data_IF_411542463653
#
_entry.id   IF_411542463653
#
_cell.length_a   1.000
_cell.length_b   1.000
_cell.length_c   1.000
_cell.angle_alpha   90.00
_cell.angle_beta   90.00
_cell.angle_gamma   90.00
#
_symmetry.space_group_name_H-M   'P 1'
#
loop_
_entity.id
_entity.type
_entity.pdbx_description
1 polymer ?
#
# COMPACT_ATOMS: atom_id res chain seq x y z
N UNK A 1 6.55 26.95 -37.98
CA UNK A 1 7.43 26.29 -37.24
C UNK A 1 8.09 27.39 -36.47
N UNK A 2 8.42 26.77 -35.14
CA UNK A 2 9.06 26.44 -33.64
C UNK A 2 8.30 26.30 -32.86
N UNK A 3 9.27 25.10 -32.23
CA UNK A 3 10.79 24.95 -31.61
C UNK A 3 10.33 24.10 -30.15
N UNK A 4 10.31 22.85 -30.14
CA UNK A 4 10.23 21.96 -29.11
C UNK A 4 11.82 21.67 -28.52
N UNK A 5 11.67 22.57 -27.36
CA UNK A 5 13.65 22.10 -27.01
C UNK A 5 13.53 20.61 -26.23
N UNK A 6 13.82 19.50 -26.72
CA UNK A 6 14.42 18.55 -25.76
C UNK A 6 15.09 18.40 -24.78
N UNK A 7 13.99 18.32 -23.34
CA UNK A 7 15.60 18.33 -22.55
C UNK A 7 16.33 17.07 -21.92
N UNK A 8 17.45 17.38 -21.73
CA UNK A 8 18.56 16.30 -21.54
C UNK A 8 18.31 15.39 -20.52
N UNK A 9 18.60 14.54 -21.07
CA UNK A 9 17.97 13.44 -19.61
C UNK A 9 19.19 12.92 -18.79
N UNK A 10 20.51 13.76 -19.02
CA UNK A 10 21.50 13.27 -18.31
C UNK A 10 22.05 14.06 -16.74
N UNK A 11 21.51 14.37 -16.37
CA UNK A 11 21.55 15.05 -15.13
C UNK A 11 20.62 14.84 -13.96
N UNK A 12 20.90 13.46 -13.70
CA UNK A 12 20.73 12.61 -12.40
C UNK A 12 21.85 12.23 -11.57
N UNK A 13 22.53 13.03 -10.47
CA UNK A 13 23.72 12.71 -9.53
C UNK A 13 22.89 12.25 -8.64
N UNK A 14 22.37 10.81 -8.21
CA UNK A 14 22.53 10.80 -6.55
C UNK A 14 23.28 10.18 -6.40
N UNK A 15 24.05 11.36 -5.64
CA UNK A 15 25.09 11.00 -4.70
C UNK A 15 24.93 9.63 -3.07
N UNK A 16 25.27 8.82 -3.57
CA UNK A 16 25.05 7.62 -2.39
C UNK A 16 26.18 7.94 -1.40
N UNK A 17 25.97 8.23 -0.10
CA UNK A 17 26.98 8.30 0.87
C UNK A 17 27.15 7.24 1.70
N UNK A 18 27.75 6.60 1.56
CA UNK A 18 27.84 5.54 2.03
C UNK A 18 29.14 6.05 3.76
N UNK A 19 27.86 5.76 4.75
CA UNK A 19 29.25 5.58 5.77
C UNK A 19 28.71 4.64 7.07
N UNK A 20 29.84 4.08 6.67
CA UNK A 20 30.24 2.32 7.13
C UNK A 20 30.50 2.67 8.90
N UNK A 21 29.24 1.44 9.40
CA UNK A 21 29.97 1.18 10.58
C UNK A 21 29.42 -0.58 10.47
N UNK A 22 30.52 -1.42 11.15
CA UNK A 22 30.27 -2.85 10.93
C UNK A 22 29.20 -3.49 11.62
N UNK A 23 28.37 -4.03 10.74
CA UNK A 23 27.43 -4.43 11.89
C UNK A 23 26.06 -4.61 10.65
N UNK A 24 25.75 -5.71 9.95
CA UNK A 24 24.77 -5.49 9.17
C UNK A 24 23.01 -4.88 9.48
N UNK A 25 22.78 -3.76 9.54
CA UNK A 25 21.31 -3.52 9.41
C UNK A 25 21.16 -2.77 8.67
N UNK A 26 21.04 -2.65 7.28
CA UNK A 26 20.64 -1.48 6.44
C UNK A 26 19.40 -1.32 6.89
N UNK A 27 19.24 -0.18 7.38
CA UNK A 27 18.34 0.73 7.90
C UNK A 27 18.06 1.65 6.41
N UNK A 28 16.98 1.11 5.99
CA UNK A 28 16.33 2.08 4.77
C UNK A 28 15.90 3.59 5.64
N UNK A 29 16.95 4.57 5.86
CA UNK A 29 16.31 5.51 6.25
C UNK A 29 15.50 6.63 5.13
N UNK A 30 14.04 6.57 4.87
CA UNK A 30 13.43 7.42 4.06
C UNK A 30 13.15 8.27 4.33
N UNK A 31 14.77 9.45 5.07
CA UNK A 31 14.22 10.94 4.83
C UNK A 31 14.05 11.62 3.47
N UNK A 32 12.54 11.52 3.67
CA UNK A 32 11.68 12.57 2.82
C UNK A 32 12.53 13.84 2.44
N UNK A 33 13.40 14.00 2.59
CA UNK A 33 14.05 15.67 2.31
C UNK A 33 13.20 16.10 0.79
N UNK A 34 12.34 17.28 1.08
CA UNK A 34 11.78 18.37 0.08
C UNK A 34 12.39 19.43 0.23
N UNK A 35 13.38 19.07 -0.96
CA UNK A 35 13.95 20.03 -1.76
C UNK A 35 13.58 20.55 -3.10
N UNK A 36 13.13 21.41 -3.24
CA UNK A 36 13.31 22.20 -4.23
C UNK A 36 11.76 22.65 -4.76
N UNK A 37 10.95 23.49 -4.22
CA UNK A 37 9.88 24.18 -5.13
C UNK A 37 8.54 23.78 -5.64
N UNK A 38 7.69 23.94 -4.51
CA UNK A 38 6.30 23.58 -4.55
C UNK A 38 5.46 22.47 -5.07
N UNK A 39 6.29 21.22 -4.20
CA UNK A 39 5.75 19.97 -4.34
C UNK A 39 4.86 19.77 -2.74
N UNK A 40 3.71 19.61 -2.83
CA UNK A 40 2.38 19.23 -2.18
C UNK A 40 2.79 18.26 -1.08
N UNK A 41 3.27 18.51 0.09
CA UNK A 41 3.64 17.14 1.07
C UNK A 41 2.18 16.57 1.49
N UNK A 42 2.12 15.67 1.95
CA UNK A 42 0.94 14.85 2.51
C UNK A 42 0.86 13.39 3.17
N UNK A 43 0.03 13.10 3.34
CA UNK A 43 0.12 11.74 4.56
C UNK A 43 -0.26 10.25 3.49
N UNK A 44 0.54 9.31 3.81
CA UNK A 44 0.19 7.91 3.09
C UNK A 44 0.05 6.83 4.23
N UNK A 45 -1.72 6.67 4.30
CA UNK A 45 -1.96 5.60 5.03
C UNK A 45 -1.49 3.89 4.99
N UNK A 46 -0.53 2.84 5.94
CA UNK A 46 -0.90 1.93 5.50
C UNK A 46 -1.23 1.11 6.49
N UNK A 47 -2.17 -0.03 6.03
CA UNK A 47 -2.33 -1.00 7.33
C UNK A 47 -2.96 -2.14 6.74
N UNK A 48 -2.60 -3.01 7.79
CA UNK A 48 -3.23 -4.99 7.54
C UNK A 48 -4.21 -4.90 8.16
N UNK A 49 -5.47 -5.64 7.84
CA UNK A 49 -6.63 -6.23 8.10
C UNK A 49 -7.46 -5.51 8.70
N UNK A 50 -8.09 -5.02 10.16
CA UNK A 50 -8.33 -3.95 10.58
C UNK A 50 -7.95 -2.63 10.59
N UNK A 51 -6.49 -2.66 10.75
CA UNK A 51 -5.62 -1.50 10.64
C UNK A 51 -5.74 -0.97 8.75
N UNK A 52 -6.33 -2.01 7.68
CA UNK A 52 -6.32 -1.28 6.72
C UNK A 52 -7.79 -0.74 6.33
N UNK A 53 -8.71 -0.80 6.72
CA UNK A 53 -9.99 -0.22 7.66
C UNK A 53 -9.82 1.00 8.16
N UNK A 54 -9.10 1.07 8.80
CA UNK A 54 -8.93 2.23 9.68
C UNK A 54 -8.15 3.25 9.05
N UNK A 55 -7.26 2.94 8.02
CA UNK A 55 -6.29 3.84 7.05
C UNK A 55 -7.31 4.46 6.15
N UNK A 56 -8.56 3.67 5.78
CA UNK A 56 -9.13 4.06 4.33
C UNK A 56 -10.54 5.14 5.18
N UNK A 57 -10.69 4.78 6.65
CA UNK A 57 -11.93 5.21 7.08
C UNK A 57 -11.60 6.94 7.23
N UNK A 58 -9.97 6.84 7.79
CA UNK A 58 -9.07 8.20 8.29
C UNK A 58 -8.69 8.38 6.89
N UNK A 59 -8.09 8.01 5.73
CA UNK A 59 -8.14 8.53 4.00
C UNK A 59 -9.27 8.97 3.30
N UNK A 60 -10.38 8.64 4.18
CA UNK A 60 -11.99 9.34 3.61
C UNK A 60 -12.71 10.40 4.28
N UNK A 61 -11.54 10.72 5.03
CA UNK A 61 -12.47 11.80 6.03
C UNK A 61 -11.13 12.83 6.45
N UNK A 62 -10.17 12.91 5.91
CA UNK A 62 -9.05 13.46 5.95
C UNK A 62 -8.10 14.00 4.66
N UNK A 63 -8.58 15.17 4.29
CA UNK A 63 -7.70 15.37 2.98
C UNK A 63 -6.45 15.40 3.08
N UNK A 64 -5.65 15.96 4.09
CA UNK A 64 -4.81 15.54 4.03
C UNK A 64 -3.52 14.07 3.59
N UNK A 65 -4.44 13.27 3.84
CA UNK A 65 -4.32 11.68 3.47
C UNK A 65 -4.06 11.67 1.62
N UNK A 66 -3.39 11.44 1.29
CA UNK A 66 -2.96 11.49 -0.18
C UNK A 66 -3.04 10.29 -0.97
N UNK A 67 -2.67 9.27 0.03
CA UNK A 67 -2.94 8.03 -0.67
C UNK A 67 -3.26 7.01 0.71
N UNK A 68 -3.16 5.45 0.38
CA UNK A 68 -3.37 4.58 1.29
C UNK A 68 -2.83 3.03 0.57
N UNK A 69 -2.30 2.70 1.07
CA UNK A 69 -2.09 1.10 0.79
C UNK A 69 -2.68 0.17 2.03
N UNK A 70 -2.84 -0.90 1.42
CA UNK A 70 -4.25 -1.76 2.38
C UNK A 70 -3.62 -3.43 1.79
N UNK A 71 -3.39 -3.77 3.05
CA UNK A 71 -2.59 -4.64 3.01
C UNK A 71 -3.59 -6.18 4.06
N UNK A 72 -4.39 -6.67 2.89
CA UNK A 72 -5.40 -7.68 2.86
C UNK A 72 -6.75 -7.54 4.10
N UNK A 73 -6.49 -5.68 3.68
CA UNK A 73 -7.90 -4.97 4.81
C UNK A 73 -9.09 -5.74 4.69
N UNK A 74 -9.70 -5.47 5.82
CA UNK A 74 -10.62 -6.32 6.46
C UNK A 74 -11.69 -5.41 6.76
N UNK A 75 -13.23 -5.04 6.15
CA UNK A 75 -14.07 -4.54 6.85
C UNK A 75 -15.06 -5.22 7.59
N UNK A 76 -16.25 -4.67 7.97
CA UNK A 76 -17.48 -5.35 9.02
C UNK A 76 -17.47 -7.03 8.93
N UNK A 77 -17.08 -7.62 9.44
CA UNK A 77 -17.40 -9.04 9.21
C UNK A 77 -18.61 -9.77 10.56
N UNK A 78 -19.12 -11.16 10.21
CA UNK A 78 -19.89 -11.89 11.28
C UNK A 78 -19.08 -10.86 12.87
N UNK A 79 -18.09 -11.38 12.93
CA UNK A 79 -17.63 -11.33 14.49
C UNK A 79 -17.52 -10.23 14.73
N UNK A 80 -17.49 -8.59 13.59
CA UNK A 80 -17.33 -7.41 13.91
C UNK A 80 -18.33 -6.32 12.91
N UNK A 81 -19.53 -6.77 13.68
CA UNK A 81 -20.58 -6.57 12.89
C UNK A 81 -21.24 -4.66 12.63
N UNK A 82 -21.61 -4.18 12.18
CA UNK A 82 -21.22 -2.61 11.62
C UNK A 82 -23.00 -2.07 12.98
N UNK A 83 -21.94 -1.17 13.79
CA UNK A 83 -22.70 -0.63 14.49
C UNK A 83 -21.77 0.45 15.22
N UNK A 84 -22.41 1.01 16.34
CA UNK A 84 -21.78 2.62 16.64
C UNK A 84 -20.24 1.92 17.46
N UNK A 85 -19.14 2.13 17.17
CA UNK A 85 -17.73 1.71 16.84
C UNK A 85 -17.35 0.65 15.60
N UNK A 86 -17.91 0.49 15.07
CA UNK A 86 -17.48 -0.56 14.04
C UNK A 86 -18.24 0.15 12.55
N UNK A 87 -17.62 1.57 12.20
CA UNK A 87 -17.91 2.06 11.26
C UNK A 87 -17.27 1.27 9.79
N UNK A 88 -18.15 1.23 9.05
CA UNK A 88 -17.68 0.18 7.46
C UNK A 88 -16.74 1.36 6.59
N UNK A 89 -15.05 0.91 6.29
CA UNK A 89 -14.77 2.14 5.57
C UNK A 89 -15.11 1.25 4.16
N UNK A 90 -15.39 0.64 3.85
CA UNK A 90 -16.20 0.06 2.37
C UNK A 90 -17.64 1.13 2.08
N UNK A 91 -18.38 1.54 2.86
CA UNK A 91 -19.22 2.44 2.78
C UNK A 91 -18.70 3.39 2.81
N UNK A 92 -18.00 4.21 3.54
CA UNK A 92 -17.09 5.83 3.64
C UNK A 92 -16.73 5.82 2.43
N UNK A 93 -16.15 4.74 1.93
CA UNK A 93 -15.47 5.11 0.31
C UNK A 93 -16.63 5.35 -0.53
N UNK A 94 -17.70 4.50 -0.37
CA UNK A 94 -18.58 4.72 -1.55
C UNK A 94 -19.59 6.26 -1.70
N UNK A 95 -19.60 7.01 0.27
CA UNK A 95 -20.34 8.13 0.38
C UNK A 95 -18.85 8.68 -0.32
N UNK A 96 -18.04 9.10 -0.39
CA UNK A 96 -16.81 9.81 -0.77
C UNK A 96 -16.95 9.69 -2.20
N UNK A 97 -17.05 8.82 -2.84
CA UNK A 97 -17.04 8.59 -4.19
C UNK A 97 -18.30 9.51 -4.77
N UNK A 98 -19.57 9.78 -3.98
CA UNK A 98 -20.64 10.46 -4.83
C UNK A 98 -20.25 12.29 -4.89
N UNK A 99 -21.13 12.72 -6.11
CA UNK A 99 -20.70 14.09 -6.33
C UNK A 99 -20.78 15.06 -5.63
N UNK A 100 -19.76 15.85 -4.95
CA UNK A 100 -19.74 16.97 -4.18
C UNK A 100 -19.16 16.11 -2.58
N UNK A 101 -18.56 14.08 -2.94
CA UNK A 101 -18.05 14.14 -2.01
C UNK A 101 -16.36 14.57 -2.29
N UNK A 102 -15.43 14.12 -0.99
CA UNK A 102 -14.12 14.18 -1.14
C UNK A 102 -12.97 13.45 -2.52
N UNK A 103 -13.87 12.45 -2.87
CA UNK A 103 -13.35 11.53 -3.51
C UNK A 103 -12.34 10.32 -2.48
N UNK A 104 -12.34 9.30 -3.52
CA UNK A 104 -11.77 8.29 -2.67
C UNK A 104 -9.98 8.25 -3.06
N UNK A 105 -9.42 8.19 -2.81
CA UNK A 105 -7.58 8.74 -2.49
C UNK A 105 -7.25 7.51 -3.36
N UNK A 106 -6.42 7.96 -4.44
CA UNK A 106 -5.27 6.88 -5.21
C UNK A 106 -5.03 5.32 -3.60
N UNK A 107 -4.95 4.24 -4.00
CA UNK A 107 -4.73 3.20 -3.36
C UNK A 107 -4.30 2.15 -3.77
N UNK A 108 -3.34 1.31 -3.11
CA UNK A 108 -3.08 0.07 -3.51
C UNK A 108 -3.57 -0.95 -2.91
N UNK A 109 -4.23 -2.23 -3.21
CA UNK A 109 -4.67 -3.18 -2.35
C UNK A 109 -3.75 -4.57 -2.72
N UNK A 110 -3.57 -5.02 -1.21
CA UNK A 110 -2.38 -6.42 -1.39
C UNK A 110 -3.35 -7.25 -1.18
N UNK A 111 -4.05 -8.20 -1.92
CA UNK A 111 -5.24 -9.40 -1.27
C UNK A 111 -4.60 -10.96 -0.64
N UNK A 112 -4.94 -10.96 0.55
CA UNK A 112 -4.52 -12.24 0.41
C UNK A 112 -5.35 -13.80 0.06
N UNK A 113 -4.85 -14.36 -1.50
CA UNK A 113 -5.92 -15.27 -1.45
C UNK A 113 -6.98 -16.08 -0.80
N UNK A 114 -5.82 -16.42 0.72
CA UNK A 114 -6.22 -18.00 1.15
C UNK A 114 -6.90 -17.03 2.97
N UNK A 115 -7.36 -15.68 2.86
CA UNK A 115 -8.00 -15.42 4.05
C UNK A 115 -9.14 -15.88 4.69
N UNK A 116 -9.80 -16.57 4.21
CA UNK A 116 -10.66 -17.56 5.02
C UNK A 116 -12.14 -16.64 5.56
N UNK A 117 -11.87 -17.13 7.05
CA UNK A 117 -13.05 -16.18 7.93
C UNK A 117 -12.36 -15.33 8.40
N UNK A 118 -10.89 -15.27 8.38
CA UNK A 118 -10.45 -14.25 8.77
C UNK A 118 -10.51 -12.86 8.32
N UNK A 119 -10.37 -13.13 6.69
CA UNK A 119 -11.08 -12.27 5.78
C UNK A 119 -12.10 -12.87 4.55
N UNK A 120 -12.97 -12.84 4.82
CA UNK A 120 -14.27 -13.85 4.60
C UNK A 120 -14.97 -13.05 3.15
N UNK A 121 -15.31 -13.40 2.31
CA UNK A 121 -15.66 -12.62 1.03
C UNK A 121 -16.56 -11.42 1.65
N UNK A 122 -16.87 -10.78 0.58
CA UNK A 122 -17.78 -9.78 1.25
C UNK A 122 -17.81 -8.41 2.47
N UNK A 123 -16.19 -8.72 3.18
CA UNK A 123 -15.81 -7.89 4.10
C UNK A 123 -13.83 -7.80 3.30
N UNK A 124 -13.62 -8.21 2.14
CA UNK A 124 -12.22 -8.53 1.89
C UNK A 124 -11.92 -7.76 1.02
N UNK A 125 -10.75 -7.84 0.66
CA UNK A 125 -10.10 -7.09 -0.21
C UNK A 125 -10.63 -6.46 -1.34
N UNK A 126 -11.78 -7.55 -1.75
CA UNK A 126 -12.24 -7.27 -3.18
C UNK A 126 -13.44 -5.59 -3.23
N UNK A 127 -13.97 -5.85 -1.99
CA UNK A 127 -14.96 -5.06 -1.62
C UNK A 127 -14.19 -3.45 -1.91
N UNK A 128 -12.70 -3.51 -1.42
CA UNK A 128 -12.24 -2.19 -1.29
C UNK A 128 -11.76 -2.34 -2.55
N UNK A 129 -11.33 -3.28 -3.47
CA UNK A 129 -10.88 -2.54 -4.82
C UNK A 129 -12.18 -1.81 -5.28
N UNK A 130 -13.57 -2.58 -5.43
CA UNK A 130 -14.56 -2.25 -6.29
C UNK A 130 -14.91 -1.04 -5.93
N UNK A 131 -14.48 -0.57 -4.71
CA UNK A 131 -14.90 1.08 -4.44
C UNK A 131 -13.75 2.03 -4.81
N UNK A 132 -12.86 1.31 -5.21
CA UNK A 132 -11.36 2.00 -5.35
C UNK A 132 -11.59 3.33 -6.39
N UNK A 133 -11.04 4.18 -6.11
CA UNK A 133 -10.65 5.15 -7.52
C UNK A 133 -10.15 4.81 -8.70
N UNK A 134 -10.44 5.52 -9.66
CA UNK A 134 -9.71 4.98 -11.31
C UNK A 134 -7.77 4.96 -10.78
N UNK A 135 -7.41 5.58 -9.85
CA UNK A 135 -5.87 5.76 -10.15
C UNK A 135 -5.05 4.33 -9.10
N UNK A 136 -6.57 3.99 -8.49
CA UNK A 136 -6.18 2.93 -7.66
C UNK A 136 -5.83 1.48 -8.35
N UNK A 137 -5.28 0.37 -7.94
CA UNK A 137 -5.22 -0.88 -8.42
C UNK A 137 -4.98 -1.81 -7.35
N UNK A 138 -4.90 -3.06 -7.72
CA UNK A 138 -4.61 -3.76 -6.99
C UNK A 138 -4.16 -5.22 -7.37
N UNK A 139 -3.01 -6.24 -6.38
CA UNK A 139 -2.85 -7.46 -6.71
C UNK A 139 -3.30 -8.38 -5.65
N UNK A 140 -3.70 -9.36 -6.11
CA UNK A 140 -3.70 -10.84 -5.33
C UNK A 140 -2.48 -11.13 -5.25
N UNK A 141 -2.03 -11.63 -4.06
CA UNK A 141 -1.02 -13.07 -3.86
C UNK A 141 -1.48 -14.06 -3.18
N UNK A 142 -0.50 -15.02 -3.76
CA UNK A 142 -1.27 -16.45 -3.23
C UNK A 142 -0.74 -16.80 -1.26
N UNK A 143 -1.26 -15.77 -0.66
CA UNK A 143 -0.67 -15.44 1.02
C UNK A 143 -1.93 -15.83 1.72
N UNK A 144 -1.84 -16.13 3.31
CA UNK A 144 -3.27 -16.56 4.14
C UNK A 144 -2.99 -14.92 4.83
N UNK A 145 -3.61 -14.98 5.47
CA UNK A 145 -4.08 -13.37 6.30
C UNK A 145 -2.86 -13.01 6.68
N UNK A 146 -2.11 -13.79 7.72
CA UNK A 146 -1.26 -13.58 8.53
C UNK A 146 0.27 -13.13 7.93
N UNK A 147 0.30 -14.27 6.99
CA UNK A 147 1.34 -14.40 6.04
C UNK A 147 2.15 -12.60 6.00
N UNK A 148 1.24 -11.67 6.13
CA UNK A 148 1.57 -10.26 5.63
C UNK A 148 2.61 -9.92 6.99
N UNK A 149 2.56 -10.53 8.84
CA UNK A 149 3.04 -10.11 9.50
C UNK A 149 4.40 -10.26 9.39
N UNK A 150 5.18 -9.96 9.94
CA UNK A 150 6.68 -10.06 10.43
C UNK A 150 6.74 -11.13 11.49
N UNK A 151 5.90 -11.22 12.21
CA UNK A 151 5.96 -12.54 13.48
C UNK A 151 4.57 -12.52 13.58
N UNK A 152 4.19 -13.88 12.74
CA UNK A 152 2.71 -13.92 13.34
C UNK A 152 2.36 -15.37 14.18
N UNK A 153 1.77 -15.03 15.35
CA UNK A 153 1.62 -16.41 16.53
C UNK A 153 1.18 -17.62 15.88
N UNK A 154 1.64 -18.91 16.59
CA UNK A 154 0.52 -19.94 16.33
C UNK A 154 -0.76 -20.00 16.25
N UNK A 155 -1.33 -19.10 17.09
CA UNK A 155 -2.90 -19.12 17.49
C UNK A 155 -3.33 -18.51 16.21
N UNK A 156 -3.22 -17.33 15.95
CA UNK A 156 -3.17 -16.78 14.69
C UNK A 156 -3.23 -17.52 13.52
N UNK A 157 -1.99 -18.12 12.73
CA UNK A 157 -2.26 -19.20 11.83
C UNK A 157 -2.89 -20.60 12.04
N UNK A 158 -3.36 -20.70 13.06
CA UNK A 158 -4.54 -21.82 13.34
C UNK A 158 -5.71 -21.64 13.18
N UNK A 159 -5.89 -20.22 13.28
CA UNK A 159 -7.35 -19.68 13.15
C UNK A 159 -7.26 -19.47 11.54
N UNK A 160 -6.92 -18.92 10.85
CA UNK A 160 -6.62 -18.79 9.03
C UNK A 160 -6.19 -19.67 8.24
N UNK A 161 -6.38 -19.89 7.21
CA UNK A 161 -5.65 -21.00 6.07
C UNK A 161 -4.91 -20.13 6.12
N UNK A 162 -3.88 -20.87 5.38
CA UNK A 162 -1.98 -20.45 5.22
C UNK A 162 -2.40 -20.43 3.89
N UNK A 163 -1.46 -19.54 3.37
CA UNK A 163 -1.61 -19.71 2.01
C UNK A 163 -0.17 -20.39 1.41
N UNK A 164 0.13 -20.30 -0.08
CA UNK A 164 1.01 -21.34 -0.80
C UNK A 164 2.62 -20.73 -0.63
N UNK A 165 1.93 -19.41 -0.64
CA UNK A 165 3.94 -18.53 -0.81
C UNK A 165 4.47 -18.68 0.35
N UNK A 166 5.95 -18.42 0.49
CA UNK A 166 6.44 -17.91 1.61
C UNK A 166 6.57 -16.43 2.16
N UNK A 167 6.82 -17.16 3.24
CA UNK A 167 6.04 -15.75 4.14
C UNK A 167 7.08 -14.20 4.09
N UNK A 168 8.51 -14.95 3.22
CA UNK A 168 9.32 -13.59 3.17
C UNK A 168 8.97 -12.91 2.04
N UNK A 169 8.59 -13.74 0.61
CA UNK A 169 8.16 -13.25 -0.41
C UNK A 169 6.94 -12.70 -0.03
N UNK A 170 6.06 -13.16 0.38
CA UNK A 170 4.65 -12.36 0.71
C UNK A 170 5.54 -10.18 1.15
N UNK A 171 5.99 -10.42 2.22
CA UNK A 171 6.22 -9.45 2.70
C UNK A 171 7.33 -8.57 1.97
N UNK A 172 8.12 -9.16 0.98
CA UNK A 172 8.99 -8.63 0.17
C UNK A 172 7.92 -8.01 -0.88
N UNK A 173 7.05 -8.95 -1.73
CA UNK A 173 6.39 -7.80 -2.43
C UNK A 173 5.39 -6.95 -1.75
N UNK A 174 5.10 -7.33 -0.89
CA UNK A 174 4.18 -6.09 -0.24
C UNK A 174 4.79 -4.95 -0.06
N UNK A 175 6.02 -4.71 0.65
CA UNK A 175 7.09 -3.87 0.61
C UNK A 175 7.32 -3.27 -1.01
N UNK A 176 7.74 -4.10 -1.29
CA UNK A 176 7.81 -2.92 -3.19
C UNK A 176 6.23 -2.88 -3.74
N UNK A 177 5.11 -2.88 -3.40
CA UNK A 177 4.02 -2.57 -4.17
C UNK A 177 3.53 -1.32 -3.53
N UNK A 178 4.00 -1.49 -1.69
CA UNK A 178 3.50 -0.78 -0.85
C UNK A 178 4.67 1.20 -1.61
N UNK A 179 6.26 0.54 -1.66
CA UNK A 179 7.24 1.80 -2.11
C UNK A 179 6.49 2.43 -3.64
N UNK A 180 6.16 1.43 -4.22
CA UNK A 180 6.17 1.66 -5.87
C UNK A 180 4.77 2.56 -6.01
N UNK A 181 3.87 2.67 -5.15
CA UNK A 181 2.34 3.04 -4.96
C UNK A 181 2.90 4.37 -4.77
N UNK A 182 3.65 4.83 -3.30
CA UNK A 182 4.04 6.09 -2.99
C UNK A 182 5.03 7.07 -4.31
N UNK A 183 5.68 6.12 -4.50
CA UNK A 183 6.88 6.99 -5.90
C UNK A 183 6.11 7.23 -6.94
N UNK A 184 4.76 6.55 -6.91
CA UNK A 184 3.67 7.47 -8.42
C UNK A 184 2.70 8.41 -7.90
N UNK A 185 2.18 8.20 -6.33
CA UNK A 185 1.49 9.10 -5.79
C UNK A 185 2.05 10.57 -5.38
N UNK A 186 3.59 10.64 -5.01
CA UNK A 186 3.99 11.70 -3.99
C UNK A 186 5.12 12.13 -4.89
N UNK A 187 5.92 11.27 -5.75
CA UNK A 187 7.13 11.51 -7.13
C UNK A 187 6.56 12.00 -7.79
N UNK A 188 5.75 11.66 -8.79
CA UNK A 188 4.75 11.03 -10.35
C UNK A 188 5.28 10.13 -11.11
N UNK A 189 6.38 9.00 -10.31
CA UNK A 189 6.77 8.41 -11.04
C UNK A 189 5.96 7.19 -11.79
N UNK A 190 5.92 7.01 -12.99
CA UNK A 190 5.29 6.51 -13.75
C UNK A 190 4.86 5.03 -12.81
N UNK A 191 3.91 4.61 -12.85
CA UNK A 191 3.72 3.30 -12.48
C UNK A 191 4.66 1.88 -12.66
N UNK A 192 4.38 2.32 -14.23
CA UNK A 192 4.88 0.52 -14.38
C UNK A 192 6.56 1.13 -14.06
N UNK A 193 7.12 2.28 -14.21
CA UNK A 193 8.82 2.25 -13.94
C UNK A 193 9.06 2.13 -12.53
N UNK A 194 8.11 2.65 -11.73
CA UNK A 194 7.99 2.19 -9.70
C UNK A 194 8.35 0.84 -9.36
N UNK A 195 7.13 0.29 -10.16
CA UNK A 195 6.86 -1.43 -10.28
C UNK A 195 8.46 -1.92 -10.52
N UNK A 196 9.08 -2.21 -11.45
CA UNK A 196 10.26 -2.62 -11.93
C UNK A 196 11.55 -1.72 -11.30
N UNK A 197 11.21 -0.76 -10.55
CA UNK A 197 12.78 -0.42 -10.19
C UNK A 197 12.84 -1.15 -8.56
N UNK A 198 11.43 -1.28 -7.89
CA UNK A 198 10.93 -1.81 -6.57
C UNK A 198 11.39 -3.43 -6.76
N UNK A 199 10.46 -3.87 -7.93
CA UNK A 199 10.64 -5.61 -8.28
C UNK A 199 12.34 -5.81 -8.40
N UNK A 200 13.39 -5.18 -9.15
CA UNK A 200 14.77 -5.03 -9.43
C UNK A 200 15.80 -5.18 -8.61
N UNK A 201 15.39 -4.47 -7.31
CA UNK A 201 15.26 -4.21 -5.79
C UNK A 201 15.36 -5.29 -4.84
N UNK A 202 14.46 -5.76 -4.95
CA UNK A 202 13.73 -6.86 -4.47
C UNK A 202 14.86 -7.90 -4.68
N UNK A 203 15.30 -8.14 -6.24
CA UNK A 203 15.73 -9.17 -6.78
C UNK A 203 17.60 -9.24 -6.29
N UNK A 204 17.61 -8.27 -6.38
CA UNK A 204 19.04 -7.81 -6.16
C UNK A 204 19.34 -8.27 -4.33
N UNK A 205 18.03 -7.98 -3.57
CA UNK A 205 18.76 -8.30 -2.39
C UNK A 205 18.19 -9.84 -1.95
N UNK A 206 17.71 -10.42 -2.50
CA UNK A 206 17.70 -11.89 -2.73
C UNK A 206 18.45 -13.00 -3.03
N UNK A 207 19.53 -12.06 -4.25
CA UNK A 207 20.62 -13.25 -5.11
C UNK A 207 22.35 -12.56 -3.88
#
# INVERSE_FOLDING_TARGET
GEGYSQGDPSSYSGVASSSGTSGGEYRYDLSINGGGDGGDGGVYLVGHSRGGKISMLQATSDPRVRAACLIDPVDNTVYAPLGEGYPSAVAAMRESAHPGGQGVPPLVVIGGRYGGDCAPTGSNYLEFLKQSSRDSWGVEVRAGHFQFLDNASFVQRAVCQEGTADDAQVRAVSKALMVAHAETVFRGVPRQLALRKTLAALERSCG
#
